data_IF_913554210810
#
_entry.id   IF_913554210810
#
_cell.length_a   1.000
_cell.length_b   1.000
_cell.length_c   1.000
_cell.angle_alpha   90.00
_cell.angle_beta   90.00
_cell.angle_gamma   90.00
#
_symmetry.space_group_name_H-M   'P 1'
#
loop_
_entity.id
_entity.type
_entity.pdbx_description
1 polymer ?
#
# COMPACT_ATOMS: atom_id res chain seq x y z
N UNK A 1 -5.71 12.38 20.34
CA UNK A 1 -5.49 11.28 21.60
C UNK A 1 -3.77 10.78 21.57
N UNK A 2 -3.32 10.87 22.42
CA UNK A 2 -2.16 10.01 22.17
C UNK A 2 -2.43 8.71 22.78
N UNK A 3 -1.77 7.57 21.79
CA UNK A 3 -2.40 5.99 22.39
C UNK A 3 -1.07 5.51 22.19
N UNK A 4 -0.69 4.86 23.42
CA UNK A 4 0.68 3.89 23.42
C UNK A 4 0.32 2.80 23.37
N UNK A 5 1.27 1.73 22.68
CA UNK A 5 1.09 0.60 22.44
C UNK A 5 3.05 -0.03 23.50
N UNK A 6 2.26 -1.79 23.42
CA UNK A 6 3.50 -2.64 24.12
C UNK A 6 4.74 -2.41 23.09
N UNK A 7 4.42 -2.98 21.75
CA UNK A 7 5.45 -3.18 20.65
C UNK A 7 4.36 -2.93 19.25
N UNK A 8 5.34 -2.66 18.46
CA UNK A 8 5.04 -2.78 16.67
C UNK A 8 3.26 -3.92 16.64
N UNK A 9 3.99 -4.97 17.23
CA UNK A 9 2.89 -6.24 16.10
C UNK A 9 1.56 -5.27 16.93
N UNK A 10 1.38 -5.15 18.41
CA UNK A 10 -0.23 -4.49 19.24
C UNK A 10 -0.60 -3.25 18.32
N UNK A 11 0.23 -2.48 18.25
CA UNK A 11 0.66 -0.73 17.53
C UNK A 11 -0.17 -1.77 15.90
N UNK A 12 0.45 -2.33 15.00
CA UNK A 12 -0.02 -2.88 13.61
C UNK A 12 -1.32 -3.80 13.39
N UNK A 13 -1.95 -4.44 14.43
CA UNK A 13 -3.06 -4.41 14.49
C UNK A 13 -4.03 -4.06 15.19
N UNK A 14 -3.90 -2.86 15.88
CA UNK A 14 -4.93 -2.12 16.29
C UNK A 14 -5.15 -0.54 15.40
N UNK A 15 -3.77 -0.65 14.26
CA UNK A 15 -3.88 0.02 13.24
C UNK A 15 -4.81 -0.40 11.72
N UNK A 16 -4.06 -1.63 11.71
CA UNK A 16 -4.70 -2.56 10.83
C UNK A 16 -6.65 -2.71 10.81
N UNK A 17 -7.11 -2.87 12.34
CA UNK A 17 -8.34 -2.74 12.32
C UNK A 17 -8.83 -1.60 12.17
N UNK A 18 -8.77 -0.76 12.55
CA UNK A 18 -8.65 0.64 12.23
C UNK A 18 -9.43 1.52 10.95
N UNK A 19 -8.43 0.82 10.17
CA UNK A 19 -7.82 0.74 8.54
C UNK A 19 -9.63 0.09 7.82
N UNK A 20 -9.66 -0.92 8.68
CA UNK A 20 -10.37 -2.21 8.39
C UNK A 20 -12.18 -1.55 8.40
N UNK A 21 -11.98 -1.09 9.37
CA UNK A 21 -13.49 -0.38 9.97
C UNK A 21 -13.45 0.73 9.09
N UNK A 22 -12.85 1.41 8.62
CA UNK A 22 -13.27 2.57 7.73
C UNK A 22 -12.75 2.14 5.90
N UNK A 23 -12.05 1.00 5.50
CA UNK A 23 -13.03 0.35 4.31
C UNK A 23 -14.43 -0.41 4.08
N UNK A 24 -14.58 -1.05 5.36
CA UNK A 24 -15.72 -1.34 5.55
C UNK A 24 -17.06 0.35 5.65
N UNK A 25 -16.71 1.14 6.33
CA UNK A 25 -17.51 2.31 5.96
C UNK A 25 -18.06 2.70 4.87
N UNK A 26 -16.38 3.34 4.04
CA UNK A 26 -16.68 3.60 3.25
C UNK A 26 -15.84 3.06 1.78
N UNK A 27 -16.74 2.54 0.94
CA UNK A 27 -16.38 1.42 0.40
C UNK A 27 -15.05 1.37 -0.68
N UNK A 28 -14.96 2.97 -0.83
CA UNK A 28 -13.89 3.81 -1.77
C UNK A 28 -12.54 4.54 -1.37
N UNK A 29 -12.12 3.73 0.23
CA UNK A 29 -11.36 4.70 0.53
C UNK A 29 -9.98 4.42 -0.41
N UNK A 30 -9.21 5.80 0.09
CA UNK A 30 -8.12 6.28 -0.67
C UNK A 30 -7.11 5.98 0.64
N UNK A 31 -5.74 5.69 0.49
CA UNK A 31 -4.67 4.95 1.32
C UNK A 31 -3.57 5.84 0.75
N UNK A 32 -2.90 6.44 1.32
CA UNK A 32 -1.57 6.81 1.45
C UNK A 32 -0.76 5.92 1.70
N UNK A 33 -0.18 5.49 1.26
CA UNK A 33 0.76 3.76 1.56
C UNK A 33 2.53 4.30 1.29
N UNK A 34 3.14 4.55 2.39
CA UNK A 34 4.72 4.39 2.93
C UNK A 34 5.15 2.91 2.54
N UNK A 35 6.51 3.29 1.58
CA UNK A 35 7.42 1.60 1.80
C UNK A 35 8.06 1.38 2.84
N UNK A 36 8.88 0.33 2.60
CA UNK A 36 9.70 -0.02 4.02
C UNK A 36 9.01 -0.48 4.41
N UNK A 37 9.88 -0.70 6.12
CA UNK A 37 9.53 -1.77 7.03
C UNK A 37 8.73 -1.52 7.96
N UNK A 38 8.80 -0.51 8.42
CA UNK A 38 7.67 -0.27 9.74
C UNK A 38 6.17 -0.61 9.63
N UNK A 39 5.82 -0.91 8.26
CA UNK A 39 4.25 -0.44 8.20
C UNK A 39 3.93 -2.29 7.57
N UNK A 40 4.79 -3.11 7.38
CA UNK A 40 4.97 -4.20 6.98
C UNK A 40 3.86 -5.10 7.45
N UNK A 41 4.12 -5.19 8.87
CA UNK A 41 3.09 -5.74 9.62
C UNK A 41 1.70 -5.42 9.45
N UNK A 42 1.22 -3.71 9.30
CA UNK A 42 -0.06 -3.32 9.36
C UNK A 42 -0.32 -4.00 8.14
N UNK A 43 -0.03 -4.32 7.32
CA UNK A 43 -0.04 -4.46 5.73
C UNK A 43 -0.81 -6.11 5.50
N UNK A 44 -0.14 -6.67 6.28
CA UNK A 44 -0.22 -8.34 6.60
C UNK A 44 -1.38 -8.44 7.82
N UNK A 45 -1.40 -7.53 8.48
CA UNK A 45 -2.57 -7.69 9.02
C UNK A 45 -4.32 -7.20 8.47
N UNK A 46 -4.24 -6.48 7.70
CA UNK A 46 -5.08 -5.87 6.78
C UNK A 46 -5.62 -6.86 5.74
N UNK A 47 -4.74 -7.56 5.73
CA UNK A 47 -5.00 -8.58 4.52
C UNK A 47 -5.48 -9.87 5.41
N UNK A 48 -5.05 -10.08 6.72
CA UNK A 48 -6.00 -10.98 7.02
C UNK A 48 -7.28 -10.56 7.52
N UNK A 49 -7.36 -9.46 8.22
CA UNK A 49 -8.87 -9.02 8.72
C UNK A 49 -9.61 -9.39 7.33
N UNK A 50 -9.48 -8.70 6.46
CA UNK A 50 -10.24 -8.42 5.10
C UNK A 50 -10.88 -9.44 4.98
N UNK A 51 -9.85 -10.87 4.78
CA UNK A 51 -10.14 -12.33 4.68
C UNK A 51 -11.11 -12.41 5.39
N UNK A 52 -11.22 -12.49 6.93
CA UNK A 52 -11.49 -13.10 7.82
C UNK A 52 -13.11 -12.83 7.77
N UNK A 53 -12.80 -11.18 7.55
CA UNK A 53 -14.33 -10.55 7.69
C UNK A 53 -15.30 -10.35 6.20
N UNK A 54 -14.60 -10.92 5.17
CA UNK A 54 -14.90 -10.86 3.95
C UNK A 54 -15.39 -9.50 2.92
N UNK A 55 -14.10 -8.82 3.15
CA UNK A 55 -14.26 -7.52 3.00
C UNK A 55 -13.86 -7.66 1.69
N UNK A 56 -14.43 -6.34 0.73
CA UNK A 56 -14.20 -6.48 -0.76
C UNK A 56 -12.97 -5.09 -0.98
N UNK A 57 -12.34 -5.52 -1.15
CA UNK A 57 -10.68 -4.51 -1.32
C UNK A 57 -11.10 -4.18 -2.99
N UNK A 58 -11.76 -4.19 -4.14
CA UNK A 58 -11.83 -4.09 -5.11
C UNK A 58 -12.31 -2.52 -5.44
N UNK A 59 -12.69 -1.57 -4.47
CA UNK A 59 -12.42 -0.65 -4.54
C UNK A 59 -11.87 0.58 -4.13
N UNK A 60 -10.72 -0.10 -3.29
CA UNK A 60 -9.29 0.45 -2.14
C UNK A 60 -8.45 1.06 -2.98
N UNK A 61 -8.41 2.48 -3.05
CA UNK A 61 -6.92 2.85 -3.92
C UNK A 61 -5.90 3.31 -3.21
N UNK A 62 -4.90 2.42 -3.39
CA UNK A 62 -3.51 2.99 -2.73
C UNK A 62 -2.53 4.07 -3.25
N UNK A 63 -1.90 4.71 -2.94
CA UNK A 63 -1.13 6.01 -3.00
C UNK A 63 -0.03 5.77 -2.16
N UNK A 64 1.23 5.30 -3.28
CA UNK A 64 2.59 5.37 -2.69
C UNK A 64 3.49 6.71 -2.70
N UNK A 65 3.96 7.28 -1.38
CA UNK A 65 4.13 8.22 -1.29
C UNK A 65 5.22 8.81 -2.36
N UNK A 66 6.28 8.00 -2.32
CA UNK A 66 7.03 8.35 -3.32
C UNK A 66 7.80 6.90 -4.39
N UNK A 67 8.45 7.85 -5.43
CA UNK A 67 9.42 6.68 -6.13
C UNK A 67 10.50 7.14 -6.21
N UNK A 68 11.66 6.43 -6.49
CA UNK A 68 13.09 6.70 -6.96
C UNK A 68 13.33 7.19 -8.52
N UNK A 69 13.71 7.77 -8.69
CA UNK A 69 14.14 8.66 -9.91
C UNK A 69 15.82 8.28 -10.14
N UNK A 70 16.05 7.59 -11.14
CA UNK A 70 17.43 7.58 -11.87
C UNK A 70 17.42 8.27 -12.88
N UNK A 71 19.00 9.36 -13.50
CA UNK A 71 19.75 9.55 -14.63
C UNK A 71 20.09 9.11 -15.33
N UNK A 72 19.11 8.97 -16.76
CA UNK A 72 19.95 8.51 -17.65
C UNK A 72 21.51 8.86 -18.60
N UNK A 73 21.94 7.94 -19.10
CA UNK A 73 23.09 8.51 -19.56
C UNK A 73 22.91 9.68 -20.88
N UNK A 74 21.79 9.95 -21.21
CA UNK A 74 21.41 11.00 -21.75
C UNK A 74 21.21 12.11 -21.32
N UNK A 75 21.04 12.14 -19.99
CA UNK A 75 21.42 13.42 -18.96
C UNK A 75 19.38 13.77 -18.89
N UNK A 76 18.60 12.54 -19.07
CA UNK A 76 17.06 12.40 -18.41
C UNK A 76 16.65 11.94 -17.49
N UNK A 77 15.65 12.14 -17.05
CA UNK A 77 14.80 11.53 -15.48
C UNK A 77 14.51 10.45 -16.29
N UNK A 78 14.09 9.19 -15.42
CA UNK A 78 12.94 8.16 -15.30
C UNK A 78 12.70 7.65 -14.18
N UNK A 79 12.13 6.87 -13.97
CA UNK A 79 11.33 6.07 -12.84
C UNK A 79 12.56 4.97 -12.70
N UNK A 80 12.98 4.92 -10.92
CA UNK A 80 13.60 3.18 -11.44
C UNK A 80 12.99 2.09 -11.75
N UNK A 81 13.59 1.07 -12.10
CA UNK A 81 13.21 -0.45 -12.44
C UNK A 81 11.76 -0.68 -11.40
N UNK A 82 11.12 -1.03 -11.30
CA UNK A 82 9.93 -1.97 -10.62
C UNK A 82 10.92 -3.23 -9.94
N UNK A 83 11.57 -4.28 -10.42
CA UNK A 83 12.11 -4.94 -9.76
C UNK A 83 13.61 -4.90 -9.08
N UNK A 84 13.76 -3.28 -8.86
CA UNK A 84 14.98 -2.96 -8.10
C UNK A 84 14.54 -3.04 -6.75
N UNK A 85 15.33 -3.53 -5.86
CA UNK A 85 15.29 -3.67 -4.47
C UNK A 85 14.51 -2.70 -3.61
N UNK A 86 14.78 -1.07 -4.10
CA UNK A 86 14.27 -0.01 -3.26
C UNK A 86 13.18 0.75 -3.85
N UNK A 87 12.80 0.09 -5.10
CA UNK A 87 11.54 0.58 -5.62
C UNK A 87 10.15 0.48 -4.51
N UNK A 88 9.64 1.63 -4.82
CA UNK A 88 8.53 1.73 -3.75
C UNK A 88 7.17 0.99 -4.28
N UNK A 89 7.65 1.06 -5.82
CA UNK A 89 6.31 0.67 -6.85
C UNK A 89 6.54 -0.94 -7.04
N UNK A 90 7.63 -1.91 -6.61
CA UNK A 90 7.68 -2.58 -6.70
C UNK A 90 7.54 -3.40 -5.28
N UNK A 91 7.87 -2.54 -4.45
CA UNK A 91 7.46 -2.85 -2.77
C UNK A 91 5.68 -2.90 -2.73
N UNK A 92 4.67 -2.33 -3.49
CA UNK A 92 3.48 -2.07 -3.50
C UNK A 92 2.71 -3.07 -4.27
N UNK A 93 3.71 -3.79 -4.92
CA UNK A 93 2.93 -5.05 -5.74
C UNK A 93 3.60 -6.09 -4.97
N UNK A 94 4.23 -6.36 -4.30
CA UNK A 94 5.30 -7.71 -4.31
C UNK A 94 4.89 -7.85 -2.93
N UNK A 95 4.83 -6.68 -1.96
CA UNK A 95 4.52 -6.91 -0.42
C UNK A 95 3.12 -6.14 0.08
N UNK A 96 2.69 -4.78 -0.64
CA UNK A 96 1.44 -4.11 -0.16
C UNK A 96 0.26 -4.97 -0.84
N UNK A 97 -0.02 -5.44 -2.06
CA UNK A 97 -0.98 -5.90 -3.16
C UNK A 97 -1.15 -7.10 -2.70
N UNK A 98 -0.18 -7.60 -2.38
CA UNK A 98 -0.07 -9.42 -2.27
C UNK A 98 -0.49 -9.74 -0.54
N UNK A 99 -0.32 -8.64 0.33
CA UNK A 99 -0.88 -9.35 1.71
C UNK A 99 -1.79 -8.39 2.28
N UNK A 100 -2.33 -7.78 0.93
CA UNK A 100 -3.75 -6.78 1.31
C UNK A 100 -4.59 -8.26 0.65
N UNK A 101 -4.27 -9.13 -0.32
CA UNK A 101 -5.19 -10.44 -1.28
C UNK A 101 -4.81 -12.06 -0.60
N UNK A 102 -4.25 -11.39 0.77
CA UNK A 102 -4.15 -12.73 1.88
C UNK A 102 -5.58 -13.63 1.30
N UNK A 103 -4.83 -15.00 0.48
CA UNK A 103 -6.17 -16.21 0.44
C UNK A 103 -7.04 -15.56 -0.25
N UNK A 104 -7.53 -14.48 -0.85
CA UNK A 104 -8.09 -13.94 -1.32
C UNK A 104 -8.47 -14.27 -3.14
N UNK A 105 -9.61 -14.89 -3.51
CA UNK A 105 -9.63 -15.49 -4.70
C UNK A 105 -10.52 -14.31 -5.90
N UNK A 106 -11.37 -13.81 -5.26
CA UNK A 106 -12.20 -12.78 -5.57
C UNK A 106 -12.33 -11.62 -4.71
N UNK A 107 -12.77 -9.99 -4.88
CA UNK A 107 -12.78 -8.93 -4.48
C UNK A 107 -11.24 -8.41 -3.71
N UNK A 108 -10.26 -7.99 -4.51
CA UNK A 108 -8.86 -8.51 -5.01
C UNK A 108 -8.45 -6.63 -4.92
N UNK A 109 -7.38 -6.35 -3.94
CA UNK A 109 -7.03 -5.22 -4.04
C UNK A 109 -6.39 -5.02 -5.66
N UNK A 110 -6.84 -4.12 -6.98
CA UNK A 110 -6.19 -4.46 -7.90
C UNK A 110 -4.83 -3.57 -8.46
N UNK A 111 -4.58 -3.94 -8.89
CA UNK A 111 -3.34 -3.26 -9.21
C UNK A 111 -3.23 -2.06 -9.91
N UNK A 112 -4.58 -1.92 -10.71
CA UNK A 112 -4.46 -0.65 -11.63
C UNK A 112 -5.15 0.37 -10.30
N UNK A 113 -5.50 0.52 -9.17
CA UNK A 113 -5.76 0.54 -8.11
C UNK A 113 -4.70 1.54 -7.20
N UNK A 114 -3.48 0.93 -7.60
CA UNK A 114 -2.00 1.50 -7.10
C UNK A 114 -1.43 2.66 -7.91
N UNK A 115 -1.69 3.42 -7.30
CA UNK A 115 -0.93 4.87 -7.99
C UNK A 115 0.35 5.42 -7.30
N UNK A 116 0.82 6.08 -8.66
CA UNK A 116 2.51 6.37 -7.50
C UNK A 116 2.98 7.78 -8.65
N UNK A 117 4.13 8.37 -7.83
CA UNK A 117 4.48 9.71 -8.71
C UNK A 117 4.85 9.37 -10.16
N UNK A 118 4.49 10.39 -10.85
CA UNK A 118 5.13 10.23 -12.45
C UNK A 118 5.88 11.19 -12.96
N UNK A 119 6.80 11.34 -13.80
CA UNK A 119 7.42 12.35 -14.34
C UNK A 119 7.28 13.41 -14.97
N UNK A 120 5.85 13.08 -15.61
CA UNK A 120 5.87 13.98 -16.88
C UNK A 120 4.80 14.98 -16.16
N UNK A 121 4.21 14.34 -15.50
CA UNK A 121 2.85 15.43 -14.82
C UNK A 121 2.72 15.22 -12.90
N UNK A 122 3.65 15.51 -12.27
CA UNK A 122 3.96 14.94 -11.35
C UNK A 122 2.89 16.28 -10.37
N UNK A 123 2.49 17.41 -10.62
CA UNK A 123 0.98 17.76 -10.51
C UNK A 123 -0.15 17.16 -10.14
N UNK A 124 -0.02 16.31 -11.09
CA UNK A 124 -1.55 15.72 -11.20
C UNK A 124 -1.35 14.41 -10.63
N UNK A 125 -0.39 13.66 -9.79
CA UNK A 125 -0.49 13.16 -8.97
C UNK A 125 -1.18 13.10 -6.91
#
# INVERSE_FOLDING_TARGET
MLKKFKDNEELSKALALYIVKNIKRKKNLILGCPGGRSLKNTYKHIGILTYKMNIDLSRVKIFMMDEYVIKTKANKYKLCNTKSHYSCVGYAYKIIQKYFNYKKKKNKLLKSNIFFPQIKNPEQY
#
